data_IF_638137396953
#
_entry.id   IF_638137396953
#
_cell.length_a   1.000
_cell.length_b   1.000
_cell.length_c   1.000
_cell.angle_alpha   90.00
_cell.angle_beta   90.00
_cell.angle_gamma   90.00
#
_symmetry.space_group_name_H-M   'P 1'
#
loop_
_entity.id
_entity.type
_entity.pdbx_description
1 polymer ?
#
# COMPACT_ATOMS: atom_id res chain seq x y z
N UNK A 1 -0.84 -27.41 14.82
CA UNK A 1 -1.53 -26.68 14.33
C UNK A 1 -1.44 -25.54 13.33
N UNK A 2 -0.92 -25.43 12.29
CA UNK A 2 -0.79 -24.30 11.52
C UNK A 2 -1.50 -23.63 10.89
N UNK A 3 -1.36 -21.84 10.79
CA UNK A 3 -2.31 -21.17 10.27
C UNK A 3 -1.38 -20.16 8.77
N UNK A 4 -2.21 -20.11 7.83
CA UNK A 4 -1.99 -19.70 6.91
C UNK A 4 -2.75 -18.13 6.10
N UNK A 5 -2.32 -17.26 5.34
CA UNK A 5 -2.98 -16.03 5.19
C UNK A 5 -3.96 -16.66 4.78
N UNK A 6 -5.30 -15.37 4.44
CA UNK A 6 -6.35 -15.83 3.94
C UNK A 6 -6.72 -14.56 3.27
N UNK A 7 -7.20 -13.41 4.56
CA UNK A 7 -7.76 -12.19 3.59
C UNK A 7 -7.46 -10.88 4.77
N UNK A 8 -7.77 -9.85 4.05
CA UNK A 8 -7.77 -8.40 5.07
C UNK A 8 -9.02 -7.62 5.22
N UNK A 9 -9.72 -7.51 5.56
CA UNK A 9 -10.59 -6.63 6.08
C UNK A 9 -11.02 -5.38 6.53
N UNK A 10 -11.24 -4.26 6.26
CA UNK A 10 -11.27 -2.58 5.96
C UNK A 10 -12.21 -2.32 6.19
N UNK A 11 -12.61 -1.90 7.35
CA UNK A 11 -14.79 -1.72 7.94
C UNK A 11 -15.44 -2.59 7.14
N UNK A 12 -16.49 -2.82 5.66
CA UNK A 12 -16.58 -3.19 5.59
C UNK A 12 -16.48 -4.30 3.94
N UNK A 13 -15.41 -3.47 3.48
CA UNK A 13 -14.59 -4.08 2.64
C UNK A 13 -13.90 -5.43 2.42
N UNK A 14 -13.93 -6.62 1.98
CA UNK A 14 -13.14 -7.90 2.22
C UNK A 14 -12.11 -8.06 1.27
N UNK A 15 -10.88 -7.43 1.45
CA UNK A 15 -9.81 -8.05 0.32
C UNK A 15 -9.22 -9.52 0.63
N UNK A 16 -9.03 -10.10 -0.96
CA UNK A 16 -8.63 -11.03 -0.98
C UNK A 16 -7.54 -10.59 -1.92
N UNK A 17 -6.61 -12.17 -2.25
CA UNK A 17 -4.98 -11.59 -3.32
C UNK A 17 -4.06 -10.81 -2.19
N UNK A 18 -4.41 -11.36 -0.81
CA UNK A 18 -3.45 -10.81 -0.07
C UNK A 18 -1.88 -11.66 -0.45
N UNK A 19 -0.82 -11.39 -0.09
CA UNK A 19 0.16 -11.98 -0.86
C UNK A 19 1.48 -11.83 0.41
N UNK A 20 1.45 -11.03 1.27
CA UNK A 20 2.17 -11.21 2.50
C UNK A 20 0.80 -10.36 3.89
N UNK A 21 1.32 -11.14 4.91
CA UNK A 21 0.60 -10.31 6.06
C UNK A 21 1.50 -10.45 7.11
N UNK A 22 1.90 -9.40 8.12
CA UNK A 22 2.65 -9.30 9.41
C UNK A 22 1.67 -8.61 10.15
N UNK A 23 2.23 -8.90 11.63
CA UNK A 23 1.68 -8.09 12.82
C UNK A 23 3.07 -8.25 13.91
N UNK A 24 3.71 -6.79 13.97
CA UNK A 24 4.72 -6.86 14.64
C UNK A 24 4.43 -5.82 16.06
N UNK A 25 4.79 -6.36 16.92
CA UNK A 25 4.55 -6.17 18.13
C UNK A 25 6.28 -5.13 18.59
N UNK A 26 5.87 -3.73 19.10
CA UNK A 26 7.16 -3.01 19.31
C UNK A 26 6.82 -3.19 20.86
N UNK A 27 7.54 -4.16 21.71
CA UNK A 27 7.52 -4.17 23.27
C UNK A 27 8.86 -4.00 23.93
N UNK A 28 8.77 -2.65 24.56
CA UNK A 28 10.29 -2.33 25.14
C UNK A 28 9.63 -2.50 26.64
N UNK A 29 10.92 -3.72 26.66
CA UNK A 29 10.78 -3.79 28.52
C UNK A 29 12.30 -3.33 29.45
N UNK A 30 12.24 -2.57 30.45
CA UNK A 30 13.22 -1.74 30.69
C UNK A 30 13.14 -2.84 32.18
N UNK A 31 14.47 -3.17 32.38
CA UNK A 31 14.97 -4.12 33.79
C UNK A 31 15.64 -3.25 34.46
N UNK A 32 15.67 -2.95 35.39
CA UNK A 32 16.56 -2.00 36.77
C UNK A 32 17.19 -3.22 38.02
N UNK A 33 18.27 -2.65 37.75
CA UNK A 33 19.24 -3.95 38.83
C UNK A 33 19.10 -2.64 40.10
N UNK A 34 19.10 -2.72 41.49
CA UNK A 34 18.94 -2.15 42.94
C UNK A 34 20.23 -2.47 43.55
N UNK A 35 20.25 -1.50 44.18
CA UNK A 35 21.23 -1.89 45.26
C UNK A 35 22.41 -2.51 45.22
N UNK A 36 23.40 -2.15 44.24
CA UNK A 36 24.74 -2.92 43.41
C UNK A 36 24.02 -4.27 43.26
N UNK A 37 23.14 -5.03 43.07
CA UNK A 37 23.28 -6.52 42.67
C UNK A 37 22.87 -6.78 40.90
N UNK A 38 23.48 -7.96 40.88
CA UNK A 38 24.32 -8.33 39.53
C UNK A 38 23.14 -8.57 38.72
N UNK A 39 21.96 -8.86 39.36
CA UNK A 39 20.65 -9.38 38.44
C UNK A 39 19.10 -8.08 38.44
N UNK A 40 18.54 -7.59 37.48
CA UNK A 40 17.37 -6.58 37.52
C UNK A 40 16.52 -7.68 38.62
N UNK A 41 16.06 -6.76 39.47
CA UNK A 41 14.69 -7.27 40.85
C UNK A 41 13.54 -6.50 40.02
N UNK A 42 13.58 -5.79 39.21
CA UNK A 42 12.46 -5.49 38.67
C UNK A 42 12.86 -5.55 37.08
N UNK A 43 11.35 -5.53 36.34
CA UNK A 43 11.15 -5.71 34.86
C UNK A 43 9.52 -5.45 34.56
N UNK A 44 9.57 -4.33 33.80
CA UNK A 44 8.62 -3.44 33.38
C UNK A 44 8.42 -3.43 31.87
N UNK A 45 6.93 -3.80 31.54
CA UNK A 45 6.95 -2.98 29.99
C UNK A 45 6.38 -2.17 30.23
N UNK A 46 7.33 -0.59 29.31
CA UNK A 46 7.10 0.61 29.59
C UNK A 46 6.66 0.88 28.24
N UNK A 47 6.55 0.05 26.90
CA UNK A 47 5.66 0.56 25.98
C UNK A 47 5.27 -0.32 25.24
N UNK A 48 4.05 -0.47 24.16
CA UNK A 48 3.75 -1.39 23.91
C UNK A 48 3.05 -0.93 22.10
N UNK A 49 3.42 -0.92 20.98
CA UNK A 49 3.35 -0.42 19.78
C UNK A 49 3.05 -2.09 18.95
N UNK A 50 1.73 -1.68 17.87
CA UNK A 50 1.43 -2.36 16.98
C UNK A 50 1.48 -1.95 15.46
N UNK A 51 2.33 -2.43 14.66
CA UNK A 51 2.33 -2.27 13.18
C UNK A 51 2.30 -2.95 12.16
N UNK A 52 0.52 -3.99 12.03
CA UNK A 52 -0.21 -4.47 11.33
C UNK A 52 0.89 -4.10 9.30
N UNK A 53 1.13 -5.01 8.91
CA UNK A 53 1.30 -4.43 7.52
C UNK A 53 0.82 -5.75 6.51
N UNK A 54 0.49 -5.11 5.61
CA UNK A 54 0.34 -6.08 4.18
C UNK A 54 0.22 -5.77 3.03
N UNK A 55 0.30 -7.10 2.09
CA UNK A 55 0.46 -6.49 0.58
C UNK A 55 -0.68 -7.09 0.32
N UNK A 56 -1.71 -6.49 -1.13
CA UNK A 56 -2.53 -7.45 -1.90
C UNK A 56 -2.30 -6.98 -3.38
N UNK A 57 -3.02 -7.78 -4.32
CA UNK A 57 -3.33 -7.64 -5.79
C UNK A 57 -4.51 -7.22 -6.01
N UNK A 58 -5.55 -7.22 -5.01
CA UNK A 58 -6.51 -6.06 -5.06
C UNK A 58 -7.03 -4.70 -5.00
N UNK A 59 -6.07 -4.29 -6.21
CA UNK A 59 -5.61 -2.62 -6.36
C UNK A 59 -7.15 -1.95 -6.29
N UNK A 60 -8.23 -2.42 -7.26
CA UNK A 60 -9.02 -1.47 -6.94
C UNK A 60 -10.01 -1.20 -5.93
N UNK A 61 -9.89 -2.18 -5.15
CA UNK A 61 -10.94 -2.68 -3.63
C UNK A 61 -10.02 -2.11 -2.60
N UNK A 62 -8.92 -2.06 -2.45
CA UNK A 62 -8.12 -1.96 -1.53
C UNK A 62 -7.80 0.15 -1.13
N UNK A 63 -7.61 0.25 -2.65
CA UNK A 63 -7.86 1.92 -3.31
C UNK A 63 -9.19 2.59 -3.08
N UNK A 64 -10.12 1.97 -3.26
CA UNK A 64 -11.27 2.57 -2.67
C UNK A 64 -11.49 2.66 -1.28
N UNK A 65 -10.98 1.72 -0.87
CA UNK A 65 -11.46 1.79 0.72
C UNK A 65 -10.59 2.84 1.47
N UNK A 66 -9.27 2.71 1.23
CA UNK A 66 -8.46 3.58 1.84
C UNK A 66 -8.13 4.78 1.18
N UNK A 67 -8.31 4.95 -0.27
CA UNK A 67 -8.03 6.37 -1.26
C UNK A 67 -6.03 6.05 -0.83
N UNK A 68 -5.44 7.31 -1.47
CA UNK A 68 -4.32 7.52 -1.37
C UNK A 68 -3.39 8.19 0.04
N UNK A 69 -4.42 8.70 0.54
CA UNK A 69 -3.99 9.43 1.81
C UNK A 69 -3.93 8.42 3.33
N UNK A 70 -4.94 7.43 2.46
CA UNK A 70 -5.61 6.12 3.94
C UNK A 70 -6.36 6.67 4.58
N UNK A 71 -6.66 5.28 5.29
CA UNK A 71 -7.82 5.88 5.88
C UNK A 71 -7.81 5.71 7.41
N UNK A 72 -8.31 6.58 8.20
CA UNK A 72 -8.70 6.01 9.74
C UNK A 72 -9.64 5.02 10.13
N UNK A 73 -9.12 3.84 11.10
CA UNK A 73 -9.28 2.87 11.59
C UNK A 73 -10.65 2.98 12.78
N UNK A 74 -10.80 4.34 13.26
CA UNK A 74 -11.67 4.68 14.07
C UNK A 74 -12.98 4.55 13.42
N UNK A 75 -13.28 4.17 12.18
CA UNK A 75 -14.79 4.01 11.73
C UNK A 75 -14.82 3.35 11.20
N UNK A 76 -13.21 2.42 10.30
CA UNK A 76 -12.96 1.04 10.18
C UNK A 76 -12.28 -0.01 10.61
N UNK A 77 -12.98 -0.66 11.20
CA UNK A 77 -11.27 -1.82 12.02
C UNK A 77 -10.87 -2.43 10.67
N UNK A 78 -9.25 -2.98 10.84
CA UNK A 78 -8.62 -3.38 10.51
C UNK A 78 -8.53 -4.39 11.02
N UNK A 79 -8.99 -6.19 9.88
CA UNK A 79 -9.08 -7.01 10.69
C UNK A 79 -8.27 -8.00 9.52
N UNK A 80 -7.42 -8.19 9.78
CA UNK A 80 -6.70 -9.67 9.36
C UNK A 80 -7.26 -11.25 9.39
N UNK A 81 -7.33 -11.93 8.83
CA UNK A 81 -7.28 -13.28 8.96
C UNK A 81 -7.18 -14.53 8.44
N UNK A 82 -6.69 -15.44 9.62
CA UNK A 82 -5.42 -16.62 9.13
C UNK A 82 -6.30 -17.39 9.50
N UNK A 83 -6.33 -18.16 7.78
CA UNK A 83 -6.85 -19.53 7.91
C UNK A 83 -6.44 -20.81 8.54
N UNK A 84 -6.81 -21.41 9.33
CA UNK A 84 -6.23 -22.64 10.28
C UNK A 84 -5.96 -24.02 8.77
N UNK A 85 -4.80 -24.60 9.31
CA UNK A 85 -5.00 -26.05 8.45
C UNK A 85 -5.42 -27.04 8.90
N UNK A 86 -5.93 -28.28 8.47
CA UNK A 86 -6.54 -29.57 9.07
C UNK A 86 -5.03 -30.49 9.10
N UNK A 87 -4.84 -31.30 10.00
CA UNK A 87 -3.94 -32.11 9.86
C UNK A 87 -3.67 -33.05 9.42
N UNK A 88 -2.64 -33.38 8.31
CA UNK A 88 -3.25 -34.53 6.98
C UNK A 88 -3.37 -33.79 6.16
N UNK A 89 -3.84 -32.56 5.67
CA UNK A 89 -4.66 -32.23 4.58
C UNK A 89 -4.89 -30.54 4.75
N UNK A 90 -6.07 -30.30 3.79
CA UNK A 90 -6.25 -29.34 3.02
C UNK A 90 -6.69 -28.04 4.39
N UNK A 91 -7.52 -27.32 4.05
CA UNK A 91 -7.80 -25.51 4.65
C UNK A 91 -8.91 -26.25 5.88
N UNK A 92 -9.35 -25.85 6.98
CA UNK A 92 -10.45 -26.19 7.71
C UNK A 92 -11.10 -25.80 7.40
N UNK A 93 -12.60 -25.86 7.86
CA UNK A 93 -13.74 -25.23 7.31
C UNK A 93 -14.76 -24.76 8.98
N UNK A 94 -15.55 -24.10 8.73
CA UNK A 94 -16.09 -23.47 9.96
C UNK A 94 -15.77 -22.49 10.43
N UNK A 95 -15.97 -22.26 11.64
CA UNK A 95 -15.67 -20.98 12.92
C UNK A 95 -14.40 -21.99 13.85
N UNK A 96 -13.13 -22.08 12.96
CA UNK A 96 -11.95 -22.51 13.57
C UNK A 96 -10.69 -21.93 13.28
N UNK A 97 -10.83 -20.49 12.64
CA UNK A 97 -9.80 -19.58 12.00
C UNK A 97 -9.52 -18.69 13.36
N UNK A 98 -8.44 -17.88 12.98
CA UNK A 98 -7.72 -16.81 13.77
C UNK A 98 -8.33 -15.53 13.10
N UNK A 99 -8.41 -14.44 13.72
CA UNK A 99 -8.96 -13.10 13.23
C UNK A 99 -7.79 -12.48 14.33
N UNK A 100 -7.47 -11.37 13.93
CA UNK A 100 -6.61 -10.33 14.34
C UNK A 100 -7.02 -8.64 14.21
N UNK A 101 -7.66 -8.32 15.22
CA UNK A 101 -8.56 -6.89 15.18
C UNK A 101 -8.17 -5.98 15.25
N UNK A 102 -8.00 -4.66 15.14
CA UNK A 102 -7.39 -4.09 15.48
C UNK A 102 -8.41 -2.65 15.09
N UNK A 103 -8.35 -1.69 16.55
CA UNK A 103 -9.83 -1.05 16.63
C UNK A 103 -10.29 0.40 16.28
N UNK A 104 -8.42 0.51 16.42
CA UNK A 104 -8.41 2.66 16.12
C UNK A 104 -6.65 2.44 15.74
N UNK A 105 -6.28 3.58 14.85
CA UNK A 105 -5.41 3.99 13.78
C UNK A 105 -5.29 4.24 12.70
N UNK A 106 -4.73 4.50 11.99
CA UNK A 106 -4.55 4.82 10.28
C UNK A 106 -3.92 3.58 10.03
N UNK A 107 -4.67 3.33 8.50
CA UNK A 107 -3.82 2.60 7.84
C UNK A 107 -3.32 3.42 6.31
N UNK A 108 -1.80 3.38 6.25
CA UNK A 108 -1.56 4.30 5.18
C UNK A 108 -0.90 2.89 3.96
N UNK A 109 -1.14 3.73 2.88
CA UNK A 109 -0.49 2.78 1.71
C UNK A 109 1.09 3.29 2.00
N UNK A 110 1.99 2.49 1.47
CA UNK A 110 3.07 2.11 1.21
C UNK A 110 3.69 2.53 -0.70
N UNK A 111 3.73 2.01 -1.30
CA UNK A 111 3.86 1.53 -1.97
C UNK A 111 3.16 0.96 -3.22
N UNK A 112 2.79 1.19 -4.63
CA UNK A 112 2.11 0.72 -5.67
C UNK A 112 3.34 0.17 -6.40
N UNK A 113 3.49 -0.93 -7.06
CA UNK A 113 4.48 -0.96 -7.85
C UNK A 113 3.44 -2.30 -9.02
N UNK A 114 4.16 -1.87 -10.61
CA UNK A 114 3.57 -2.84 -11.26
C UNK A 114 4.98 -2.87 -12.53
N UNK A 115 5.17 -3.86 -13.00
CA UNK A 115 6.18 -4.05 -13.84
C UNK A 115 5.50 -4.77 -15.00
N UNK A 116 6.29 -4.59 -16.38
CA UNK A 116 5.79 -4.73 -17.42
C UNK A 116 5.40 -6.34 -17.55
N UNK A 117 3.99 -6.33 -17.69
CA UNK A 117 3.87 -7.76 -17.83
C UNK A 117 3.22 -8.47 -16.30
N UNK A 118 3.64 -7.86 -15.61
CA UNK A 118 3.79 -8.15 -14.07
C UNK A 118 2.51 -7.92 -13.77
N UNK A 119 1.69 -8.24 -12.51
CA UNK A 119 0.53 -7.91 -11.75
C UNK A 119 1.22 -7.10 -10.76
N UNK A 120 0.25 -5.94 -10.08
CA UNK A 120 0.37 -4.31 -9.58
C UNK A 120 -0.02 -5.32 -8.06
N UNK A 121 1.26 -4.41 -7.37
CA UNK A 121 0.58 -5.20 -6.06
C UNK A 121 0.78 -3.69 -5.34
N UNK A 122 0.32 -3.74 -4.09
CA UNK A 122 0.24 -2.28 -3.12
C UNK A 122 0.32 -2.96 -1.88
N UNK A 123 1.16 -2.27 -1.18
CA UNK A 123 1.05 -2.85 0.45
C UNK A 123 1.05 -1.05 1.46
N UNK A 124 0.60 -1.73 2.67
CA UNK A 124 0.24 -0.78 3.71
C UNK A 124 0.80 -1.47 4.35
N UNK A 125 0.71 -0.57 5.62
CA UNK A 125 1.26 -0.47 6.77
C UNK A 125 0.06 0.51 7.51
N UNK A 126 -0.08 -0.19 8.60
CA UNK A 126 -0.99 0.60 10.19
C UNK A 126 -0.53 0.18 11.29
N UNK A 127 -0.47 2.00 11.98
CA UNK A 127 -0.47 2.36 12.88
C UNK A 127 -1.53 2.68 13.75
N UNK A 128 -1.28 1.48 14.65
CA UNK A 128 -2.76 1.26 15.48
C UNK A 128 -2.62 2.07 16.96
N UNK A 129 -3.61 2.83 17.69
CA UNK A 129 -3.74 3.35 18.90
C UNK A 129 -4.47 2.70 19.57
N UNK A 130 -4.61 3.06 21.01
CA UNK A 130 -5.49 2.96 21.91
C UNK A 130 -6.73 3.61 22.13
N UNK A 131 -7.93 3.57 22.18
CA UNK A 131 -8.98 4.15 22.30
C UNK A 131 -9.70 4.77 22.86
N UNK A 132 -8.76 4.15 24.31
CA UNK A 132 -9.38 4.56 25.80
C UNK A 132 -10.23 3.88 26.71
N UNK A 133 -10.62 2.62 26.12
CA UNK A 133 -11.17 1.36 26.55
C UNK A 133 -10.74 -0.12 26.12
N UNK A 134 -10.53 -0.05 24.89
CA UNK A 134 -10.08 -1.69 24.53
C UNK A 134 -9.03 -1.33 24.09
N UNK A 135 -8.26 -2.76 23.85
CA UNK A 135 -6.97 -3.11 24.00
C UNK A 135 -6.66 -2.85 22.33
N UNK A 136 -5.83 -1.91 21.42
CA UNK A 136 -5.47 -1.98 20.39
C UNK A 136 -5.56 -3.29 19.75
N UNK A 137 -5.14 -4.46 20.01
CA UNK A 137 -5.15 -5.69 19.07
C UNK A 137 -6.00 -6.50 20.01
N UNK A 138 -7.12 -7.00 19.77
CA UNK A 138 -8.35 -8.12 20.14
C UNK A 138 -8.36 -9.06 19.03
N UNK A 139 -7.29 -10.39 19.81
CA UNK A 139 -8.07 -11.55 19.13
C UNK A 139 -8.49 -12.71 19.16
N UNK A 140 -9.11 -12.98 18.07
CA UNK A 140 -10.68 -13.69 17.63
C UNK A 140 -10.08 -15.25 17.56
N UNK A 141 -10.06 -16.11 18.39
CA UNK A 141 -10.08 -17.12 18.29
C UNK A 141 -11.80 -17.95 17.75
N UNK A 142 -11.66 -19.08 17.15
CA UNK A 142 -12.70 -19.83 16.34
C UNK A 142 -13.64 -18.96 15.65
N UNK A 143 -13.33 -18.29 14.60
CA UNK A 143 -14.05 -17.11 13.77
C UNK A 143 -14.09 -18.02 12.59
N UNK A 144 -15.58 -17.74 11.98
CA UNK A 144 -15.56 -18.15 10.18
C UNK A 144 -14.95 -17.08 9.39
N UNK A 145 -14.39 -17.16 8.45
CA UNK A 145 -13.46 -16.63 7.39
C UNK A 145 -14.72 -15.95 6.89
N UNK A 146 -14.78 -14.72 6.31
CA UNK A 146 -15.00 -13.60 5.30
C UNK A 146 -15.10 -14.41 3.98
N UNK A 147 -16.34 -14.08 2.87
CA UNK A 147 -16.42 -14.76 1.93
C UNK A 147 -15.48 -13.59 1.11
N UNK A 148 -14.46 -14.49 0.07
CA UNK A 148 -13.45 -13.58 -1.25
C UNK A 148 -14.61 -13.43 -1.85
N UNK A 149 -14.93 -11.96 -2.48
CA UNK A 149 -15.77 -11.43 -3.05
C UNK A 149 -15.11 -11.55 -4.70
N UNK A 150 -15.60 -10.73 -6.11
CA UNK A 150 -14.81 -10.69 -6.80
C UNK A 150 -13.35 -9.89 -6.58
N UNK A 151 -12.96 -9.64 -5.23
CA UNK A 151 -11.46 -9.00 -4.97
C UNK A 151 -10.56 -9.56 -5.09
N UNK A 152 -10.78 -11.09 -5.03
CA UNK A 152 -9.71 -12.08 -5.14
C UNK A 152 -8.77 -12.50 -6.48
N UNK A 153 -10.04 -12.53 -7.76
CA UNK A 153 -9.22 -12.73 -8.79
C UNK A 153 -8.89 -10.78 -9.82
N UNK A 154 -9.33 -9.99 -9.12
CA UNK A 154 -8.03 -8.81 -9.52
C UNK A 154 -7.05 -8.48 -9.83
N UNK A 155 -6.55 -8.45 -11.02
CA UNK A 155 -5.33 -8.21 -11.54
C UNK A 155 -4.93 -7.06 -12.58
N UNK A 156 -4.06 -5.92 -11.84
CA UNK A 156 -4.14 -4.85 -13.06
C UNK A 156 -2.26 -5.29 -13.64
N UNK A 157 -2.07 -4.57 -14.62
CA UNK A 157 -1.28 -4.37 -15.29
C UNK A 157 -0.61 -2.68 -15.81
N UNK A 158 0.45 -3.00 -16.25
CA UNK A 158 0.74 -1.79 -17.02
C UNK A 158 -0.19 -1.04 -18.10
N UNK A 159 -0.48 0.11 -17.90
CA UNK A 159 -1.66 0.70 -18.94
C UNK A 159 -0.97 1.71 -19.52
N UNK A 160 -1.57 2.91 -20.30
CA UNK A 160 -0.97 3.76 -20.99
C UNK A 160 -0.36 4.98 -19.65
N UNK A 161 0.41 5.61 -19.94
CA UNK A 161 1.12 6.74 -19.00
C UNK A 161 1.74 7.73 -20.32
N UNK A 162 1.48 9.15 -19.49
CA UNK A 162 0.88 10.40 -19.59
C UNK A 162 1.54 11.56 -18.99
N UNK A 163 3.08 11.99 -18.75
CA UNK A 163 3.73 13.40 -18.10
C UNK A 163 3.69 14.10 -18.59
N UNK A 164 2.82 15.28 -18.04
CA UNK A 164 2.94 16.67 -19.20
C UNK A 164 2.83 16.72 -20.26
N UNK A 165 1.99 15.99 -20.73
CA UNK A 165 1.25 16.27 -22.10
C UNK A 165 2.08 14.71 -23.02
N UNK A 166 2.89 14.34 -22.25
CA UNK A 166 4.09 13.51 -23.57
C UNK A 166 3.42 12.29 -23.10
N UNK A 167 2.78 11.51 -24.08
CA UNK A 167 2.37 9.64 -23.85
C UNK A 167 3.88 8.77 -23.74
N UNK A 168 4.44 8.42 -23.23
CA UNK A 168 5.49 7.31 -22.55
C UNK A 168 5.42 6.19 -23.54
N UNK A 169 6.20 5.73 -24.06
CA UNK A 169 6.08 4.33 -25.06
C UNK A 169 7.14 3.59 -24.41
N UNK A 170 7.46 2.41 -24.30
CA UNK A 170 8.06 1.73 -24.09
C UNK A 170 8.72 1.30 -22.51
N UNK A 171 7.48 1.96 -21.56
CA UNK A 171 7.70 1.55 -20.35
C UNK A 171 7.82 -0.09 -19.65
N UNK A 172 8.74 0.32 -18.89
CA UNK A 172 8.91 -0.77 -18.07
C UNK A 172 8.76 -1.21 -16.63
N UNK A 173 8.85 -0.34 -15.96
CA UNK A 173 8.15 -0.66 -14.24
C UNK A 173 7.16 1.32 -13.97
N UNK A 174 6.55 1.09 -13.29
CA UNK A 174 6.29 2.08 -12.31
C UNK A 174 6.14 1.63 -11.34
N UNK A 175 6.54 2.74 -10.42
CA UNK A 175 6.31 2.87 -8.76
C UNK A 175 6.34 3.58 -8.58
N UNK A 176 4.76 4.35 -7.61
CA UNK A 176 4.51 4.93 -6.53
C UNK A 176 4.68 4.82 -5.21
N UNK A 177 5.73 5.12 -4.52
CA UNK A 177 5.95 5.88 -2.96
C UNK A 177 4.84 6.76 -2.62
N UNK A 178 3.54 6.47 -1.76
CA UNK A 178 3.10 6.91 -1.28
C UNK A 178 3.74 8.43 -0.70
N UNK A 179 4.64 8.32 0.49
CA UNK A 179 5.37 8.90 1.37
C UNK A 179 4.66 9.48 2.32
N UNK A 180 3.89 8.68 3.17
CA UNK A 180 3.02 8.99 4.30
C UNK A 180 3.41 8.77 5.66
N UNK A 181 4.41 10.16 5.82
CA UNK A 181 4.71 9.95 7.63
C UNK A 181 3.81 9.88 8.62
N UNK A 182 3.22 8.63 9.11
CA UNK A 182 2.43 8.28 10.15
C UNK A 182 3.11 8.23 11.94
N UNK A 183 2.78 9.09 12.53
CA UNK A 183 3.43 8.86 13.82
C UNK A 183 2.51 8.94 14.93
N UNK A 184 3.02 8.22 15.91
CA UNK A 184 1.99 7.67 17.17
C UNK A 184 2.71 8.05 18.48
N UNK A 185 1.58 9.28 19.06
CA UNK A 185 2.23 9.84 20.31
C UNK A 185 1.48 8.97 21.56
N UNK A 186 2.14 9.08 22.67
CA UNK A 186 1.58 8.24 23.81
C UNK A 186 1.62 9.57 24.79
N UNK A 187 0.38 9.21 25.38
CA UNK A 187 0.11 10.11 26.64
C UNK A 187 -0.31 9.73 28.27
N UNK A 188 -0.09 10.39 29.08
CA UNK A 188 0.14 9.93 30.68
C UNK A 188 0.27 8.51 30.67
N UNK A 189 1.56 8.29 30.74
CA UNK A 189 2.00 6.92 30.86
C UNK A 189 2.14 5.69 30.07
N UNK A 190 1.09 5.97 29.63
CA UNK A 190 -0.36 4.90 28.87
C UNK A 190 0.81 3.82 28.27
N UNK A 191 0.52 2.35 28.41
CA UNK A 191 1.57 1.45 27.73
C UNK A 191 1.59 1.73 26.21
N UNK A 192 0.22 2.10 25.93
CA UNK A 192 -0.01 2.31 24.08
C UNK A 192 -0.25 3.57 23.86
N UNK A 193 0.24 3.86 22.69
CA UNK A 193 0.12 5.26 21.93
C UNK A 193 -1.57 5.60 21.96
N UNK A 194 -1.64 6.81 22.24
CA UNK A 194 -3.46 6.76 22.08
C UNK A 194 -3.92 8.40 20.88
N UNK A 195 -2.91 8.55 20.12
CA UNK A 195 -2.92 9.53 19.11
C UNK A 195 -1.50 9.11 17.94
N UNK A 196 -2.68 9.04 16.67
CA UNK A 196 -1.99 8.71 15.49
C UNK A 196 -2.20 9.90 14.49
N UNK A 197 -0.96 10.57 14.18
CA UNK A 197 -1.26 11.62 13.16
C UNK A 197 -0.50 11.62 11.68
N UNK A 198 -0.82 12.10 10.63
CA UNK A 198 -0.29 12.26 9.80
C UNK A 198 0.07 13.30 9.57
N UNK A 199 1.69 13.30 9.54
CA UNK A 199 2.66 14.55 9.55
C UNK A 199 3.15 15.45 8.56
N UNK A 200 3.05 14.35 7.13
CA UNK A 200 3.49 14.86 6.36
C UNK A 200 3.34 13.95 4.83
N UNK A 201 3.15 14.29 3.80
CA UNK A 201 2.54 13.54 2.76
C UNK A 201 3.88 13.82 1.56
N UNK A 202 4.89 12.79 0.88
CA UNK A 202 5.88 13.03 0.01
C UNK A 202 5.51 11.78 -0.73
N UNK A 203 4.60 11.89 -2.15
CA UNK A 203 4.12 11.18 -2.87
C UNK A 203 5.59 11.01 -4.26
N UNK A 204 5.90 9.92 -3.97
CA UNK A 204 6.99 10.27 -5.47
C UNK A 204 6.66 9.15 -6.77
N UNK A 205 6.67 9.68 -7.62
CA UNK A 205 6.66 8.49 -9.08
C UNK A 205 7.75 8.13 -9.31
N UNK A 206 7.81 7.13 -9.54
CA UNK A 206 9.31 6.38 -10.37
C UNK A 206 8.85 5.52 -11.70
N UNK A 207 9.13 6.14 -12.55
CA UNK A 207 8.85 5.12 -14.00
C UNK A 207 10.39 5.00 -14.63
N UNK A 208 10.19 3.40 -15.48
CA UNK A 208 11.80 3.37 -15.77
C UNK A 208 11.06 3.32 -17.26
N UNK A 209 11.98 3.08 -18.48
CA UNK A 209 11.64 2.73 -19.65
C UNK A 209 12.90 2.75 -20.52
N UNK A 210 12.87 2.01 -21.64
CA UNK A 210 13.67 1.67 -22.78
C UNK A 210 14.07 2.90 -24.15
N UNK A 211 12.63 3.62 -23.68
CA UNK A 211 13.16 4.89 -25.19
C UNK A 211 13.54 5.98 -24.57
N UNK A 212 14.92 6.20 -25.08
CA UNK A 212 15.24 7.30 -25.02
C UNK A 212 15.02 8.77 -25.19
N UNK A 213 13.74 8.67 -26.14
CA UNK A 213 12.78 9.98 -26.92
C UNK A 213 12.46 10.35 -25.60
N UNK A 214 12.38 9.52 -24.61
CA UNK A 214 11.71 10.12 -23.28
C UNK A 214 12.21 11.74 -23.02
N UNK A 215 13.66 11.68 -23.19
CA UNK A 215 14.64 12.87 -22.41
C UNK A 215 14.70 13.52 -23.78
N UNK A 216 13.95 14.25 -24.97
CA UNK A 216 13.88 15.05 -25.45
C UNK A 216 13.51 16.74 -25.39
N UNK A 217 14.30 17.39 -25.98
CA UNK A 217 13.88 18.97 -25.73
C UNK A 217 12.16 19.50 -26.03
N UNK A 218 11.58 19.08 -26.50
CA UNK A 218 10.33 18.60 -27.06
C UNK A 218 9.26 17.95 -25.96
N UNK A 219 9.72 17.09 -25.00
CA UNK A 219 9.56 16.01 -24.65
C UNK A 219 9.39 16.54 -23.03
N UNK A 220 10.45 16.01 -22.33
CA UNK A 220 10.93 15.82 -20.90
C UNK A 220 12.23 16.59 -20.77
N UNK A 221 12.94 17.88 -20.78
CA UNK A 221 14.07 18.52 -21.33
C UNK A 221 14.32 18.04 -20.01
N UNK A 222 16.18 18.22 -20.42
CA UNK A 222 16.86 18.06 -18.92
C UNK A 222 16.80 18.71 -17.50
N UNK A 223 15.92 19.85 -17.70
CA UNK A 223 15.56 20.63 -16.49
C UNK A 223 14.30 20.38 -15.86
N UNK A 224 13.72 19.21 -16.39
CA UNK A 224 12.29 18.61 -16.14
C UNK A 224 10.96 19.46 -17.15
N UNK A 225 10.11 18.92 -16.33
CA UNK A 225 8.85 19.28 -17.06
C UNK A 225 7.53 19.38 -16.08
N UNK A 226 6.90 20.52 -15.74
CA UNK A 226 5.72 20.70 -15.01
C UNK A 226 4.57 19.46 -15.70
N UNK A 227 3.93 18.75 -14.33
CA UNK A 227 2.88 17.88 -14.92
C UNK A 227 1.48 18.56 -13.86
N UNK A 228 0.59 18.52 -14.54
CA UNK A 228 -0.71 18.88 -13.77
C UNK A 228 -1.77 17.58 -13.95
N UNK A 229 -2.86 17.27 -13.25
CA UNK A 229 -4.01 16.74 -13.28
C UNK A 229 -4.72 16.80 -14.54
N UNK A 230 -4.58 17.49 -15.42
CA UNK A 230 -5.35 17.50 -16.70
C UNK A 230 -4.08 17.17 -18.08
N UNK A 231 -3.00 17.05 -17.40
CA UNK A 231 -1.79 16.62 -18.99
C UNK A 231 -1.16 15.38 -18.47
N UNK A 232 -1.75 14.83 -16.66
CA UNK A 232 -0.35 13.63 -16.37
C UNK A 232 -1.49 12.80 -16.07
N UNK A 233 -1.63 11.66 -17.00
CA UNK A 233 -2.97 10.06 -16.45
C UNK A 233 -1.68 9.29 -16.58
N UNK A 234 -1.94 8.36 -15.68
CA UNK A 234 -1.45 7.19 -15.37
C UNK A 234 -2.53 5.77 -15.40
N UNK A 235 -2.35 4.60 -16.53
CA UNK A 235 -3.40 4.07 -16.39
C UNK A 235 -3.05 2.51 -15.86
N UNK A 236 -3.95 1.68 -15.02
CA UNK A 236 -3.34 0.29 -14.95
C UNK A 236 -4.67 -0.62 -15.57
N UNK A 237 -4.33 -1.26 -16.64
CA UNK A 237 -5.06 -2.29 -17.20
C UNK A 237 -5.45 -3.59 -16.64
N UNK A 238 -7.40 -3.84 -16.20
CA UNK A 238 -7.23 -5.03 -15.70
C UNK A 238 -6.98 -5.98 -16.60
N UNK A 239 -6.89 -6.86 -15.84
CA UNK A 239 -6.89 -8.29 -16.78
C UNK A 239 -8.35 -9.45 -16.52
N UNK A 240 -8.96 -9.80 -17.68
CA UNK A 240 -9.75 -10.65 -18.14
C UNK A 240 -9.25 -11.94 -16.89
N UNK A 241 -10.28 -12.32 -16.48
CA UNK A 241 -10.71 -13.75 -15.40
C UNK A 241 -10.25 -14.72 -17.09
N UNK A 242 -9.34 -15.87 -16.82
CA UNK A 242 -9.90 -16.72 -18.39
C UNK A 242 -8.92 -16.19 -19.37
N UNK A 243 -8.90 -14.55 -19.40
CA UNK A 243 -8.60 -13.87 -20.47
C UNK A 243 -6.86 -13.06 -20.58
N UNK A 244 -6.61 -12.39 -21.40
CA UNK A 244 -5.81 -11.07 -21.34
C UNK A 244 -6.29 -10.00 -20.85
N UNK A 245 -7.38 -9.21 -21.08
CA UNK A 245 -7.71 -7.78 -20.89
C UNK A 245 -9.21 -7.77 -20.80
N UNK A 246 -9.59 -6.86 -19.91
CA UNK A 246 -10.92 -6.70 -19.98
C UNK A 246 -11.24 -5.17 -21.53
N UNK A 247 -12.49 -5.12 -22.24
CA UNK A 247 -12.20 -3.87 -23.23
C UNK A 247 -11.68 -2.89 -22.67
N UNK A 248 -11.13 -2.34 -23.17
CA UNK A 248 -10.58 -0.75 -23.13
C UNK A 248 -11.66 0.42 -22.57
N UNK A 249 -12.73 0.15 -23.12
CA UNK A 249 -14.40 1.28 -23.28
C UNK A 249 -15.04 1.01 -21.46
N UNK A 250 -14.52 -0.18 -20.84
CA UNK A 250 -15.62 -0.46 -19.72
C UNK A 250 -14.73 0.27 -18.63
N UNK A 251 -15.35 0.74 -17.51
CA UNK A 251 -15.15 1.18 -16.19
C UNK A 251 -14.36 0.72 -15.44
N UNK A 252 -13.69 -0.18 -15.77
CA UNK A 252 -12.76 -1.13 -14.83
C UNK A 252 -11.38 -1.62 -14.78
N UNK A 253 -11.14 -0.57 -15.20
CA UNK A 253 -9.61 0.31 -14.95
C UNK A 253 -9.33 1.24 -14.37
N UNK A 254 -7.86 0.90 -13.79
CA UNK A 254 -7.97 2.18 -12.77
C UNK A 254 -7.38 3.37 -13.61
N UNK A 255 -7.53 4.58 -13.37
CA UNK A 255 -6.61 5.72 -13.65
C UNK A 255 -6.17 6.96 -12.74
N UNK A 256 -4.86 7.62 -12.68
CA UNK A 256 -4.56 7.83 -11.92
C UNK A 256 -4.20 9.45 -12.77
N UNK A 257 -4.05 10.44 -11.67
CA UNK A 257 -4.06 12.31 -12.36
C UNK A 257 -3.22 12.48 -10.85
N UNK A 258 -2.31 13.21 -11.50
CA UNK A 258 -0.84 13.63 -10.56
C UNK A 258 -0.52 14.96 -11.22
N UNK A 259 0.02 15.92 -9.80
CA UNK A 259 0.29 17.16 -10.00
C UNK A 259 1.86 17.16 -9.71
N UNK A 260 3.04 17.63 -10.26
CA UNK A 260 4.09 17.61 -9.75
C UNK A 260 5.22 18.09 -10.91
N UNK A 261 6.56 17.74 -10.66
CA UNK A 261 7.65 18.13 -11.15
C UNK A 261 8.82 16.96 -11.80
N UNK A 262 8.32 16.51 -13.04
CA UNK A 262 8.95 15.60 -13.33
C UNK A 262 10.35 15.60 -13.95
N UNK A 263 11.02 15.36 -13.26
CA UNK A 263 12.86 15.41 -13.96
C UNK A 263 13.75 14.06 -14.62
N UNK A 264 14.35 13.61 -15.27
CA UNK A 264 15.50 12.22 -15.22
C UNK A 264 16.46 12.15 -14.05
N UNK A 265 15.91 11.23 -14.13
CA UNK A 265 16.97 10.52 -13.23
C UNK A 265 18.05 9.43 -13.31
N UNK A 266 17.63 8.61 -14.37
CA UNK A 266 18.64 8.14 -15.22
C UNK A 266 18.82 8.38 -16.83
N UNK A 267 19.92 9.33 -17.39
CA UNK A 267 19.36 9.88 -19.09
C UNK A 267 19.29 8.41 -19.73
N UNK A 268 20.74 7.71 -19.63
CA UNK A 268 20.98 6.75 -20.25
C UNK A 268 21.44 5.79 -19.76
N UNK A 269 21.73 4.49 -19.64
CA UNK A 269 22.06 3.35 -19.01
C UNK A 269 22.14 2.34 -19.72
N UNK A 270 23.04 1.76 -20.40
CA UNK A 270 23.34 0.50 -21.20
C UNK A 270 24.71 -0.53 -20.68
N UNK A 271 24.10 -1.82 -20.70
CA UNK A 271 25.73 -2.53 -20.05
C UNK A 271 25.74 -3.38 -21.64
N UNK A 272 27.13 -3.83 -22.07
CA UNK A 272 27.37 -4.25 -23.07
C UNK A 272 26.34 -5.19 -24.03
N UNK A 273 25.49 -5.90 -23.52
CA UNK A 273 24.29 -7.07 -24.26
C UNK A 273 23.47 -6.46 -23.99
N UNK A 274 22.86 -5.74 -22.69
CA UNK A 274 21.53 -5.05 -22.50
C UNK A 274 21.21 -3.84 -23.48
N UNK A 275 19.52 -3.56 -22.88
CA UNK A 275 19.19 -2.68 -23.58
C UNK A 275 19.20 -1.22 -23.31
N UNK A 276 19.47 -0.40 -23.23
CA UNK A 276 19.42 0.84 -22.43
C UNK A 276 17.87 1.33 -21.83
N UNK A 277 18.00 1.65 -20.74
CA UNK A 277 17.06 1.80 -19.82
C UNK A 277 17.24 3.49 -19.67
N UNK A 278 15.90 4.28 -19.35
CA UNK A 278 15.92 5.65 -18.94
C UNK A 278 14.66 5.42 -17.64
N UNK A 279 15.20 6.40 -16.83
CA UNK A 279 14.44 6.44 -15.25
C UNK A 279 14.08 7.85 -14.87
N UNK A 280 12.83 8.28 -15.16
CA UNK A 280 11.89 9.70 -14.71
C UNK A 280 11.83 9.27 -13.10
N UNK A 281 11.76 10.51 -12.32
CA UNK A 281 11.00 10.80 -11.23
C UNK A 281 10.41 12.30 -10.74
N UNK A 282 9.24 12.25 -10.20
CA UNK A 282 8.49 12.91 -10.48
C UNK A 282 7.24 12.86 -8.92
N UNK A 283 8.03 13.79 -8.12
CA UNK A 283 7.64 14.32 -6.88
C UNK A 283 6.81 14.81 -7.19
N UNK A 284 5.60 14.81 -6.60
CA UNK A 284 4.45 15.18 -6.30
C UNK A 284 4.26 16.33 -5.19
N UNK A 285 3.69 17.33 -6.07
CA UNK A 285 3.29 18.72 -5.17
C UNK A 285 1.49 18.83 -5.04
N UNK A 286 1.53 19.45 -4.04
CA UNK A 286 -0.13 20.24 -4.00
C UNK A 286 -0.79 21.29 -4.87
N UNK A 287 -1.28 21.26 -5.74
CA UNK A 287 -1.69 22.64 -6.44
C UNK A 287 -2.65 23.65 -6.16
N UNK A 288 -3.11 23.54 -4.82
CA UNK A 288 -4.24 24.46 -4.17
C UNK A 288 -5.02 24.01 -4.20
N UNK A 289 -5.91 22.87 -4.76
CA UNK A 289 -7.33 22.12 -5.20
C UNK A 289 -7.31 20.89 -4.87
N UNK A 290 -6.35 20.00 -5.49
CA UNK A 290 -6.31 18.17 -5.42
C UNK A 290 -5.14 17.92 -4.64
N UNK A 291 -5.68 16.84 -3.60
CA UNK A 291 -4.31 16.02 -3.56
C UNK A 291 -3.55 15.89 -4.59
N UNK A 292 -1.93 15.68 -4.31
CA UNK A 292 -0.83 15.50 -5.10
C UNK A 292 -1.02 14.00 -6.01
N UNK A 293 -1.63 13.29 -5.50
CA UNK A 293 -2.44 12.05 -6.37
C UNK A 293 -3.92 11.65 -6.50
N UNK A 294 -4.33 12.13 -7.62
CA UNK A 294 -6.03 11.25 -7.93
C UNK A 294 -6.34 10.25 -8.23
N UNK A 295 -6.78 9.04 -7.60
CA UNK A 295 -6.83 7.44 -7.75
C UNK A 295 -8.55 7.41 -8.46
N UNK A 296 -8.75 7.11 -9.58
CA UNK A 296 -10.24 6.93 -10.15
C UNK A 296 -10.34 5.11 -10.05
N UNK A 297 -10.26 4.52 -9.69
CA UNK A 297 -10.97 2.81 -9.73
C UNK A 297 -11.80 2.16 -10.84
N UNK A 298 -12.71 3.60 -11.67
CA UNK A 298 -13.29 3.17 -12.44
C UNK A 298 -13.44 3.99 -13.81
N UNK A 299 -12.03 3.80 -13.74
CA UNK A 299 -12.01 4.16 -15.27
C UNK A 299 -12.13 3.61 -16.35
N UNK A 300 -12.37 4.25 -17.59
CA UNK A 300 -11.95 3.53 -19.19
C UNK A 300 -10.85 4.03 -20.02
N UNK A 301 -10.31 3.18 -20.74
CA UNK A 301 -8.94 3.78 -20.97
C UNK A 301 -8.71 4.54 -21.99
N UNK A 302 -8.19 5.20 -22.95
CA UNK A 302 -7.95 6.18 -23.51
C UNK A 302 -8.25 5.65 -24.85
#
# INVERSE_FOLDING_TARGET
MSHGLYAVKIGSTVLGGITQQNVVTAAEVRGEASSGEIYSRIQSLVSQGFTPSFSTLAIAAALGACGALGASLASANLILYAQKHQDGGGRASGSVHRSFTFVKGILAPKQLQVDHRGDATLSYDAVVVYDGVNEPLVIGDTVALPSLGSSQAERFTLGSVEIGGVTLTTKMSLSIDFGLDVISEGHDSNLYDTIASIRGQQTVLTLTGRNPEWIKSTNIPLYGKAGTHLNTAIYLRKRADGGSFVADETAEHIAMTACGFCVPENIFQASGKDYGSVGLRMPLKYDGTNAPLVIDVAAALP
#
